data_IF_875930343247
#
_entry.id   IF_875930343247
#
_cell.length_a   1.000
_cell.length_b   1.000
_cell.length_c   1.000
_cell.angle_alpha   90.00
_cell.angle_beta   90.00
_cell.angle_gamma   90.00
#
_symmetry.space_group_name_H-M   'P 1'
#
loop_
_entity.id
_entity.type
_entity.pdbx_description
1 polymer ?
#
# COMPACT_ATOMS: atom_id res chain seq x y z
N UNK A 1 23.67 17.76 -14.02
CA UNK A 1 23.75 16.54 -13.10
C UNK A 1 21.86 16.70 -12.57
N UNK A 2 20.94 15.88 -12.88
CA UNK A 2 19.59 15.77 -12.00
C UNK A 2 20.12 15.77 -10.35
N UNK A 3 19.64 16.71 -10.04
CA UNK A 3 19.64 16.43 -8.67
C UNK A 3 18.49 15.64 -8.13
N UNK A 4 18.48 14.07 -6.86
CA UNK A 4 17.46 13.61 -6.82
C UNK A 4 16.26 14.18 -6.30
N UNK A 5 15.22 13.38 -6.08
CA UNK A 5 14.65 14.26 -5.65
C UNK A 5 14.34 14.85 -3.93
N UNK A 6 15.11 13.59 -3.77
CA UNK A 6 15.47 13.84 -1.85
C UNK A 6 16.93 14.46 -2.14
N UNK A 7 16.98 15.17 -1.07
CA UNK A 7 18.19 15.68 -0.43
C UNK A 7 18.82 15.03 0.58
N UNK A 8 18.71 14.46 0.61
CA UNK A 8 18.95 12.97 1.97
C UNK A 8 20.35 12.39 1.90
N UNK A 9 21.31 12.56 2.81
CA UNK A 9 22.11 12.47 2.95
C UNK A 9 22.21 10.36 3.25
N UNK A 10 23.47 9.56 2.80
CA UNK A 10 23.53 8.75 3.08
C UNK A 10 23.40 8.27 4.31
N UNK A 11 23.44 9.15 5.85
CA UNK A 11 22.83 8.79 6.63
C UNK A 11 21.53 8.98 6.99
N UNK A 12 20.75 10.00 6.76
CA UNK A 12 19.66 10.34 6.59
C UNK A 12 18.85 9.07 5.96
N UNK A 13 19.66 8.75 5.07
CA UNK A 13 18.82 7.46 4.22
C UNK A 13 19.04 6.64 5.08
N UNK A 14 20.11 5.96 5.90
CA UNK A 14 19.99 4.89 6.37
C UNK A 14 19.04 5.13 7.82
N UNK A 15 18.71 6.37 8.16
CA UNK A 15 17.63 6.27 9.61
C UNK A 15 16.07 6.08 9.03
N UNK A 16 16.30 6.80 7.73
CA UNK A 16 14.68 6.23 7.36
C UNK A 16 14.48 5.31 6.89
N UNK A 17 15.60 4.41 6.49
CA UNK A 17 15.31 3.23 5.65
C UNK A 17 15.02 2.31 7.02
N UNK A 18 15.61 2.45 8.20
CA UNK A 18 15.94 1.78 9.02
C UNK A 18 14.36 1.88 10.19
N UNK A 19 13.42 3.12 10.37
CA UNK A 19 12.37 3.28 10.63
C UNK A 19 11.29 2.53 9.87
N UNK A 20 11.54 2.92 8.21
CA UNK A 20 10.19 2.65 7.62
C UNK A 20 10.81 0.57 7.79
N UNK A 21 11.75 -0.03 8.52
CA UNK A 21 12.05 -1.63 8.42
C UNK A 21 11.17 -1.84 10.04
N UNK A 22 11.39 -0.82 10.97
CA UNK A 22 10.22 -1.01 12.33
C UNK A 22 9.07 -1.02 11.92
N UNK A 23 8.76 0.37 11.49
CA UNK A 23 7.34 0.40 10.97
C UNK A 23 6.57 -0.92 10.21
N UNK A 24 7.33 -1.33 9.42
CA UNK A 24 6.99 -2.73 8.56
C UNK A 24 6.40 -3.74 9.71
N UNK A 25 8.10 -3.83 10.04
CA UNK A 25 7.92 -5.36 11.26
C UNK A 25 6.67 -4.96 12.13
N UNK A 26 6.64 -3.86 12.71
CA UNK A 26 5.48 -3.35 13.92
C UNK A 26 4.15 -4.10 13.10
N UNK A 27 3.93 -3.58 11.92
CA UNK A 27 2.38 -3.75 10.91
C UNK A 27 2.07 -5.61 11.11
N UNK A 28 3.77 -6.08 10.62
CA UNK A 28 3.70 -7.40 10.13
C UNK A 28 3.86 -8.25 11.42
N UNK A 29 3.78 -7.94 13.38
CA UNK A 29 3.71 -8.57 13.91
C UNK A 29 3.02 -9.67 14.29
N UNK A 30 1.68 -9.37 13.97
CA UNK A 30 0.23 -10.12 14.35
C UNK A 30 0.11 -11.07 12.73
N UNK A 31 0.94 -10.80 11.90
CA UNK A 31 0.38 -11.76 10.62
C UNK A 31 0.43 -13.34 10.85
N UNK A 32 -0.27 -14.05 9.93
CA UNK A 32 -0.11 -15.65 10.28
C UNK A 32 0.68 -16.20 9.72
N UNK A 33 1.14 -16.49 10.38
CA UNK A 33 3.04 -17.65 10.47
C UNK A 33 2.51 -18.63 10.04
N UNK A 34 1.39 -19.38 10.14
CA UNK A 34 0.89 -20.44 9.72
C UNK A 34 -0.17 -20.64 8.61
N UNK A 35 -0.49 -19.32 8.27
CA UNK A 35 -1.46 -19.16 7.23
C UNK A 35 -1.10 -19.90 5.71
N UNK A 36 -1.66 -19.72 4.87
CA UNK A 36 -1.48 -20.14 3.47
C UNK A 36 -1.21 -18.42 3.15
N UNK A 37 -0.34 -18.48 1.65
CA UNK A 37 -0.01 -16.91 1.41
C UNK A 37 -1.22 -16.07 1.19
N UNK A 38 -2.76 -16.45 0.57
CA UNK A 38 -3.49 -15.87 0.51
C UNK A 38 -4.19 -15.42 1.54
N UNK A 39 -3.86 -15.89 2.87
CA UNK A 39 -4.25 -15.66 4.58
C UNK A 39 -3.33 -13.94 4.46
N UNK A 40 -1.83 -14.69 4.36
CA UNK A 40 -1.01 -13.47 4.45
C UNK A 40 -0.99 -12.01 3.85
N UNK A 41 -1.20 -12.38 2.34
CA UNK A 41 -1.63 -11.52 2.07
C UNK A 41 -3.03 -10.75 2.30
N UNK A 42 -4.26 -11.06 2.60
CA UNK A 42 -5.22 -10.78 3.27
C UNK A 42 -4.70 -9.88 4.04
N UNK A 43 -3.98 -10.12 5.05
CA UNK A 43 -3.63 -9.67 6.27
C UNK A 43 -3.13 -7.95 6.30
N UNK A 44 -1.96 -7.75 5.16
CA UNK A 44 -1.38 -6.71 4.70
C UNK A 44 -2.31 -6.14 3.90
N UNK A 45 -3.63 -6.33 2.80
CA UNK A 45 -4.09 -5.38 2.68
C UNK A 45 -5.10 -4.75 3.48
N UNK A 46 -5.82 -5.73 4.74
CA UNK A 46 -6.44 -5.28 5.79
C UNK A 46 -5.62 -3.99 6.38
N UNK A 47 -4.78 -4.61 6.69
CA UNK A 47 -3.76 -3.59 7.86
C UNK A 47 -3.12 -2.43 7.13
N UNK A 48 -2.83 -2.62 5.62
CA UNK A 48 -2.71 -0.95 5.36
C UNK A 48 -3.54 -0.36 4.98
N UNK A 49 -4.83 -0.57 4.52
CA UNK A 49 -6.12 0.23 5.02
C UNK A 49 -6.58 0.77 5.85
N UNK A 50 -6.39 -0.01 6.83
CA UNK A 50 -7.10 -0.02 8.37
C UNK A 50 -6.12 1.36 8.96
N UNK A 51 -5.14 1.26 8.63
CA UNK A 51 -3.87 2.26 9.29
C UNK A 51 -3.46 3.43 8.44
N UNK A 52 -3.61 3.12 7.33
CA UNK A 52 -2.76 4.14 6.33
C UNK A 52 -4.23 4.85 5.42
N UNK A 53 -4.31 6.39 5.54
CA UNK A 53 -5.33 7.00 4.60
C UNK A 53 -5.03 7.28 3.75
N UNK A 54 -6.12 7.28 2.77
CA UNK A 54 -5.62 8.26 1.03
C UNK A 54 -5.55 9.29 1.12
N UNK A 55 -4.33 10.06 1.20
CA UNK A 55 -4.98 12.05 1.31
C UNK A 55 -3.51 11.99 -0.27
N UNK A 56 -4.65 12.76 -1.03
CA UNK A 56 -4.54 13.08 -2.40
C UNK A 56 -2.69 14.08 -2.53
N UNK A 57 -2.81 15.05 -1.69
CA UNK A 57 -1.60 15.85 -1.36
C UNK A 57 -0.45 15.75 -0.09
N UNK A 58 -0.51 14.36 0.44
CA UNK A 58 0.61 14.04 1.16
C UNK A 58 1.90 13.79 0.83
N UNK A 59 2.91 14.02 1.59
CA UNK A 59 4.35 14.22 1.40
C UNK A 59 4.20 12.80 0.84
N UNK A 60 5.54 13.25 0.20
CA UNK A 60 6.12 11.59 -0.49
C UNK A 60 5.46 10.71 -0.82
N UNK A 61 4.29 10.95 -1.58
CA UNK A 61 3.02 10.02 -1.84
C UNK A 61 3.28 9.19 -2.62
N UNK A 62 4.50 9.13 -3.63
CA UNK A 62 4.99 8.44 -4.48
C UNK A 62 5.84 7.26 -4.07
N UNK A 63 5.93 6.71 -2.87
CA UNK A 63 7.00 5.96 -2.31
C UNK A 63 6.41 6.17 -0.93
N UNK A 64 7.20 5.04 -0.52
CA UNK A 64 6.90 4.23 0.71
C UNK A 64 7.18 4.79 1.88
N UNK A 65 8.00 5.54 2.32
CA UNK A 65 8.01 6.65 3.29
C UNK A 65 6.30 7.14 4.02
N UNK A 66 5.65 7.89 2.62
CA UNK A 66 4.27 8.49 3.06
C UNK A 66 3.64 6.94 3.87
N UNK A 67 3.72 5.76 3.31
CA UNK A 67 2.69 4.81 4.29
C UNK A 67 3.58 5.00 5.25
N UNK A 68 5.17 4.25 5.81
CA UNK A 68 5.62 3.98 6.95
C UNK A 68 5.69 4.94 8.22
N UNK A 69 6.16 6.28 7.95
CA UNK A 69 6.36 6.89 8.41
C UNK A 69 4.71 8.24 8.04
N UNK A 70 4.36 8.40 8.01
CA UNK A 70 3.32 9.38 7.76
C UNK A 70 1.85 9.28 7.71
N UNK A 71 1.77 7.52 7.42
CA UNK A 71 0.42 6.27 7.48
C UNK A 71 -0.63 7.78 6.35
N UNK A 72 0.00 7.94 5.30
CA UNK A 72 -1.31 8.50 4.47
C UNK A 72 0.07 8.77 3.07
N UNK A 73 -1.13 7.84 2.25
CA UNK A 73 -0.36 8.13 0.64
C UNK A 73 -1.18 7.64 -0.38
N UNK A 74 -1.02 7.88 -2.05
CA UNK A 74 -2.15 7.37 -2.80
C UNK A 74 -2.17 6.22 -3.14
N UNK A 75 -2.14 5.84 -4.23
CA UNK A 75 -2.11 4.72 -5.41
C UNK A 75 -0.57 4.21 -5.08
N UNK A 76 -0.10 4.77 -5.89
CA UNK A 76 1.33 4.30 -5.74
C UNK A 76 1.84 3.88 -4.80
N UNK A 77 2.16 4.41 -3.45
CA UNK A 77 2.47 4.53 -2.70
C UNK A 77 1.97 3.16 -1.32
N UNK A 78 0.81 3.59 -2.09
CA UNK A 78 -0.35 1.74 -1.07
C UNK A 78 0.52 0.91 -2.11
N UNK A 79 0.49 0.82 -3.27
CA UNK A 79 1.39 -0.38 -4.28
C UNK A 79 2.23 -0.76 -3.51
N UNK A 80 3.47 0.14 -3.97
CA UNK A 80 4.49 -0.01 -3.22
C UNK A 80 4.93 -0.95 -1.67
N UNK A 81 4.38 -0.29 -0.99
CA UNK A 81 4.15 -0.70 0.25
C UNK A 81 3.49 -2.01 0.18
N UNK A 82 2.18 -2.42 0.04
CA UNK A 82 1.72 -3.97 -0.41
C UNK A 82 3.20 -4.84 -0.91
N UNK A 83 3.61 -3.94 -1.93
CA UNK A 83 4.97 -5.36 -2.50
C UNK A 83 5.97 -5.33 -1.06
N UNK A 84 6.27 -4.53 -0.84
CA UNK A 84 7.24 -4.30 0.34
C UNK A 84 6.77 -5.33 1.02
N UNK A 85 5.49 -5.07 1.80
CA UNK A 85 5.20 -5.94 2.44
C UNK A 85 5.25 -7.71 2.10
N UNK A 86 4.66 -7.95 1.07
CA UNK A 86 4.33 -9.24 0.76
C UNK A 86 5.72 -10.23 0.58
N UNK A 87 7.08 -9.15 0.22
CA UNK A 87 7.92 -9.82 -0.24
C UNK A 87 8.72 -10.03 0.95
N UNK A 88 8.63 -8.77 2.44
CA UNK A 88 8.79 -9.46 3.73
C UNK A 88 8.55 -10.73 3.95
N UNK A 89 7.21 -11.03 4.15
CA UNK A 89 6.62 -12.21 4.26
C UNK A 89 6.83 -13.38 3.39
N UNK A 90 7.51 -13.26 1.91
CA UNK A 90 7.93 -14.01 1.42
C UNK A 90 7.09 -14.47 0.26
N UNK A 91 6.09 -13.73 -0.26
CA UNK A 91 5.71 -13.73 -1.47
C UNK A 91 5.80 -13.26 -2.20
N UNK A 92 5.84 -13.71 -3.67
CA UNK A 92 6.16 -12.44 -4.56
C UNK A 92 4.99 -11.67 -5.20
N UNK A 93 5.61 -10.52 -5.36
CA UNK A 93 4.64 -9.29 -5.44
C UNK A 93 5.37 -8.42 -6.70
N UNK A 94 4.45 -7.70 -7.39
CA UNK A 94 5.39 -6.80 -8.72
C UNK A 94 3.88 -5.97 -7.98
N UNK A 95 4.57 -4.69 -8.97
CA UNK A 95 3.66 -3.31 -8.83
C UNK A 95 3.26 -3.52 -10.33
N UNK A 96 2.04 -2.93 -10.54
CA UNK A 96 1.60 -2.78 -12.47
C UNK A 96 1.28 -0.98 -11.78
N UNK A 97 1.77 -0.92 -13.01
CA UNK A 97 1.49 0.49 -13.51
C UNK A 97 0.84 0.77 -14.63
N UNK A 98 -0.27 1.73 -14.86
CA UNK A 98 -1.30 1.14 -15.50
C UNK A 98 -2.14 2.37 -15.96
N UNK A 99 -2.79 2.48 -17.12
CA UNK A 99 -4.00 3.54 -17.13
C UNK A 99 -5.14 3.07 -16.57
N UNK A 100 -6.15 3.69 -15.75
CA UNK A 100 -7.51 3.27 -15.72
C UNK A 100 -8.62 4.52 -16.43
N UNK A 101 -9.96 4.57 -16.55
CA UNK A 101 -10.52 5.17 -17.17
C UNK A 101 -10.35 6.94 -16.23
N UNK A 102 -10.08 7.01 -15.06
CA UNK A 102 -9.86 7.90 -14.15
C UNK A 102 -8.62 8.73 -13.97
N UNK A 103 -7.21 7.87 -14.98
CA UNK A 103 -5.79 8.12 -15.19
C UNK A 103 -5.04 7.09 -15.00
N UNK A 104 -3.65 7.51 -14.44
CA UNK A 104 -2.97 6.59 -14.13
C UNK A 104 -3.39 5.91 -12.54
N UNK A 105 -3.13 4.76 -12.91
CA UNK A 105 -3.45 4.03 -11.42
C UNK A 105 -1.68 2.75 -11.35
N UNK A 106 -2.00 2.99 -9.82
CA UNK A 106 -1.27 1.55 -9.37
C UNK A 106 -1.76 0.44 -9.09
N UNK A 107 -1.31 -0.92 -8.76
CA UNK A 107 -1.91 -1.78 -8.11
C UNK A 107 -0.92 -3.29 -8.46
N UNK A 108 -1.18 -4.12 -7.79
CA UNK A 108 -0.31 -4.97 -7.48
C UNK A 108 -0.96 -6.47 -8.10
N UNK A 109 0.31 -6.80 -8.37
CA UNK A 109 0.08 -8.75 -8.94
C UNK A 109 0.86 -9.33 -7.93
N UNK A 110 0.28 -10.67 -7.17
CA UNK A 110 0.81 -11.40 -6.15
C UNK A 110 0.43 -12.80 -6.72
N UNK A 111 1.70 -13.84 -6.45
CA UNK A 111 1.56 -15.22 -6.45
C UNK A 111 1.36 -15.92 -5.15
N UNK A 112 0.05 -16.21 -4.67
CA UNK A 112 -0.86 -16.51 -3.96
C UNK A 112 -0.92 -18.25 -4.10
N UNK A 113 -0.08 -18.84 -3.53
CA UNK A 113 -0.65 -20.48 -3.25
C UNK A 113 -0.31 -21.38 -4.24
N UNK A 114 0.62 -20.36 -5.82
CA UNK A 114 1.16 -21.17 -6.86
C UNK A 114 0.07 -19.91 -8.10
N UNK A 115 -1.02 -19.37 -8.02
CA UNK A 115 -1.75 -18.74 -8.94
C UNK A 115 -1.44 -17.29 -8.99
N UNK A 116 -2.16 -16.46 -9.32
CA UNK A 116 -1.69 -15.23 -9.82
C UNK A 116 -2.71 -14.49 -9.50
N UNK A 117 -2.58 -13.11 -8.80
CA UNK A 117 -4.04 -12.50 -8.31
C UNK A 117 -3.89 -10.97 -8.23
N UNK A 118 -4.98 -10.22 -8.66
CA UNK A 118 -4.88 -8.89 -8.62
C UNK A 118 -5.34 -8.38 -7.16
N UNK A 119 -4.74 -7.49 -6.84
CA UNK A 119 -4.69 -6.82 -5.41
C UNK A 119 -4.79 -5.05 -5.45
N UNK A 120 -5.38 -4.24 -5.54
CA UNK A 120 -5.91 -3.15 -5.36
C UNK A 120 -6.39 -2.23 -3.96
N UNK A 121 -5.00 -2.26 -3.14
CA UNK A 121 -5.34 -1.35 -2.39
C UNK A 121 -5.82 -0.39 -1.91
N UNK A 122 -5.68 0.71 -2.87
CA UNK A 122 -6.35 1.77 -2.90
C UNK A 122 -7.95 1.65 -2.93
N UNK A 123 -8.08 1.24 -4.18
CA UNK A 123 -9.55 1.01 -4.63
C UNK A 123 -10.64 -0.20 -3.30
N UNK A 124 -9.83 -0.63 -2.21
CA UNK A 124 -10.17 -1.40 -1.49
C UNK A 124 -10.36 -0.72 -0.23
N UNK A 125 -9.76 0.78 -0.12
CA UNK A 125 -9.80 1.85 0.68
C UNK A 125 -11.15 2.41 -0.01
N UNK A 126 -12.43 2.58 1.15
CA UNK A 126 -13.53 3.17 1.02
C UNK A 126 -13.27 5.02 1.00
N UNK A 127 -12.05 5.07 1.90
CA UNK A 127 -12.14 7.29 1.64
C UNK A 127 -11.48 7.36 0.50
N UNK A 128 -10.66 6.46 -0.53
CA UNK A 128 -10.73 6.77 -1.95
C UNK A 128 -12.03 7.22 -2.72
N UNK A 129 -12.66 5.96 -2.40
CA UNK A 129 -13.99 5.85 -3.07
C UNK A 129 -14.85 7.09 -2.46
N UNK A 130 -15.10 7.47 -1.46
CA UNK A 130 -15.48 8.34 -0.62
C UNK A 130 -15.02 10.65 -1.29
N UNK A 131 -13.74 10.23 -1.41
CA UNK A 131 -13.30 11.05 -2.25
C UNK A 131 -13.92 11.95 -4.10
N UNK A 132 -14.10 10.49 -4.27
CA UNK A 132 -14.50 10.98 -5.87
C UNK A 132 -16.01 11.53 -5.97
N UNK A 133 -16.56 11.31 -4.65
CA UNK A 133 -18.05 11.60 -4.73
C UNK A 133 -18.00 13.13 -3.68
N UNK A 134 -17.88 14.11 -4.13
CA UNK A 134 -17.72 15.34 -3.19
C UNK A 134 -19.38 15.90 -2.87
N UNK A 135 -20.29 15.47 -3.33
CA UNK A 135 -21.44 15.54 -2.42
C UNK A 135 -21.44 14.29 -1.50
N UNK A 136 -20.77 13.75 -1.19
CA UNK A 136 -20.71 12.79 0.38
C UNK A 136 -20.04 14.00 1.20
N UNK A 137 -20.99 15.01 1.82
CA UNK A 137 -20.24 15.46 3.20
C UNK A 137 -19.90 14.42 4.54
N UNK A 138 -20.76 14.00 4.63
CA UNK A 138 -20.44 12.49 5.67
C UNK A 138 -19.68 11.65 5.14
N UNK A 139 -18.03 11.78 5.30
CA UNK A 139 -17.35 10.62 5.28
C UNK A 139 -17.30 9.82 6.52
N UNK A 140 -18.28 8.55 5.98
CA UNK A 140 -18.81 7.42 6.48
C UNK A 140 -17.30 7.07 7.28
N UNK A 141 -17.65 5.93 8.15
CA UNK A 141 -16.08 5.65 8.90
C UNK A 141 -15.46 4.63 7.89
N UNK A 142 -14.33 4.64 7.59
CA UNK A 142 -13.75 3.33 6.69
C UNK A 142 -14.03 2.35 7.08
N UNK A 143 -14.21 1.71 5.52
CA UNK A 143 -14.68 0.16 5.50
C UNK A 143 -13.73 0.00 4.23
N UNK A 144 -13.33 -1.42 4.44
CA UNK A 144 -12.55 -2.23 3.29
C UNK A 144 -13.72 -2.71 2.44
N UNK A 145 -13.16 -2.44 1.02
CA UNK A 145 -13.95 -3.00 -0.17
C UNK A 145 -13.00 -4.24 -0.13
N UNK A 146 -13.62 -5.85 -0.28
CA UNK A 146 -13.01 -7.01 -0.60
C UNK A 146 -13.09 -6.90 -1.81
N UNK A 147 -13.89 -6.97 -2.57
CA UNK A 147 -13.90 -7.51 -4.28
C UNK A 147 -12.50 -6.71 -4.74
N UNK A 148 -11.81 -6.05 -4.52
CA UNK A 148 -10.46 -5.39 -4.90
C UNK A 148 -8.85 -6.28 -4.30
N UNK A 149 -9.38 -7.37 -3.68
CA UNK A 149 -8.38 -8.42 -2.87
C UNK A 149 -9.27 -9.78 -3.89
N UNK A 150 -7.72 -10.18 -3.95
CA UNK A 150 -7.75 -11.90 -5.09
C UNK A 150 -8.32 -11.78 -6.32
N UNK A 151 -8.78 -10.77 -6.70
CA UNK A 151 -9.38 -11.52 -8.74
C UNK A 151 -8.46 -11.82 -8.78
N UNK A 152 -8.82 -12.74 -9.71
CA UNK A 152 -7.85 -13.54 -10.65
C UNK A 152 -7.53 -12.95 -11.92
#
# INVERSE_FOLDING_TARGET
MVTPEYSMSKEEQKKTQKQIDEEADRMLADAPTDGTDYDKALYVFEKLITEVDYVDDSADNQNIISVFLNHETICQGYAYATQYLLEKLGISCTTVLGNVSDGPHAWNLAKLDGDYYYIDTTWGNSQYLSRQDEQKENVVSKYIDYNYFGAP
#
